data_IF_843710168622
#
_entry.id   IF_843710168622
#
_cell.length_a   1.000
_cell.length_b   1.000
_cell.length_c   1.000
_cell.angle_alpha   90.00
_cell.angle_beta   90.00
_cell.angle_gamma   90.00
#
_symmetry.space_group_name_H-M   'P 1'
#
loop_
_entity.id
_entity.type
_entity.pdbx_description
1 polymer ?
#
# COMPACT_ATOMS: atom_id res chain seq x y z
N UNK A 1 24.05 -14.64 14.58
CA UNK A 1 22.77 -14.32 15.23
C UNK A 1 21.23 -15.06 14.56
N UNK A 2 20.49 -15.35 15.08
CA UNK A 2 19.49 -15.52 14.29
C UNK A 2 18.28 -14.48 14.85
N UNK A 3 17.59 -14.47 13.31
CA UNK A 3 16.18 -13.64 13.45
C UNK A 3 15.14 -14.03 12.70
N UNK A 4 14.13 -14.19 13.92
CA UNK A 4 12.82 -14.28 12.71
C UNK A 4 12.10 -13.64 11.89
N UNK A 5 11.79 -14.33 10.71
CA UNK A 5 10.89 -13.68 9.25
C UNK A 5 9.84 -13.95 9.20
N UNK A 6 8.63 -13.23 9.28
CA UNK A 6 7.46 -13.58 8.43
C UNK A 6 7.25 -12.90 7.12
N UNK A 7 7.14 -13.56 6.32
CA UNK A 7 6.26 -13.11 5.05
C UNK A 7 4.91 -13.11 4.75
N UNK A 8 4.31 -12.12 4.86
CA UNK A 8 2.75 -12.13 4.20
C UNK A 8 2.10 -11.16 3.71
N UNK A 9 2.05 -11.96 2.49
CA UNK A 9 0.68 -11.32 1.73
C UNK A 9 -0.62 -10.24 2.27
N UNK A 10 0.14 -8.53 2.20
CA UNK A 10 -1.39 -7.76 2.66
C UNK A 10 -2.07 -7.28 1.78
N UNK A 11 -3.55 -7.11 2.55
CA UNK A 11 -4.71 -6.91 1.28
C UNK A 11 -5.01 -7.92 0.61
N UNK A 12 -4.81 -9.60 1.04
CA UNK A 12 -5.81 -10.65 0.88
C UNK A 12 -5.59 -11.60 2.05
N UNK A 13 -6.83 -12.32 1.93
CA UNK A 13 -6.75 -13.52 2.60
C UNK A 13 -6.52 -14.90 2.26
N UNK A 14 -5.79 -14.95 0.80
CA UNK A 14 -4.95 -16.10 0.23
C UNK A 14 -3.67 -15.44 0.16
N UNK A 15 -2.63 -16.69 -0.44
CA UNK A 15 -1.58 -16.54 -0.35
C UNK A 15 -1.07 -16.52 -1.84
N UNK A 16 -0.37 -15.08 -2.60
CA UNK A 16 -0.48 -15.47 -3.71
C UNK A 16 -0.80 -14.04 -4.20
N UNK A 17 -1.94 -13.69 -3.51
CA UNK A 17 -2.23 -12.21 -3.69
C UNK A 17 -1.89 -10.81 -3.00
N UNK A 18 -2.42 -9.76 -2.66
CA UNK A 18 -2.19 -8.82 -2.41
C UNK A 18 -0.61 -8.44 -2.42
N UNK A 19 -0.23 -7.32 -1.11
CA UNK A 19 1.74 -6.69 -1.76
C UNK A 19 2.45 -7.47 -0.81
N UNK A 20 3.04 -8.67 -0.97
CA UNK A 20 4.02 -9.36 0.01
C UNK A 20 4.73 -7.85 0.73
N UNK A 21 5.07 -8.18 2.00
CA UNK A 21 5.63 -7.91 3.01
C UNK A 21 7.26 -8.73 3.66
N UNK A 22 8.05 -8.99 3.68
CA UNK A 22 9.10 -9.23 4.90
C UNK A 22 8.39 -8.52 6.24
N UNK A 23 8.36 -9.02 6.93
CA UNK A 23 8.56 -8.40 8.94
C UNK A 23 9.42 -9.65 9.93
N UNK A 24 10.21 -8.40 10.78
CA UNK A 24 11.55 -9.10 11.11
C UNK A 24 11.26 -8.74 12.39
N UNK A 25 10.41 -9.24 13.76
CA UNK A 25 10.82 -8.37 14.91
C UNK A 25 12.28 -8.51 15.31
N UNK A 26 12.78 -7.60 16.24
CA UNK A 26 13.73 -7.30 16.58
C UNK A 26 13.60 -7.06 18.30
N UNK A 27 14.46 -7.43 18.96
CA UNK A 27 14.47 -7.42 20.45
C UNK A 27 15.24 -5.95 20.73
N UNK A 28 16.20 -5.75 19.48
CA UNK A 28 16.69 -4.12 19.77
C UNK A 28 17.43 -4.22 18.16
N UNK A 29 17.40 -2.63 17.87
CA UNK A 29 17.94 -2.29 16.33
C UNK A 29 19.38 -2.82 16.33
N UNK A 30 19.04 -3.55 14.52
CA UNK A 30 20.30 -3.69 14.26
C UNK A 30 21.62 -2.62 12.91
N UNK A 31 22.01 -2.10 13.10
CA UNK A 31 22.86 -1.23 12.00
C UNK A 31 22.04 -1.29 10.60
N UNK A 32 21.89 0.20 10.65
CA UNK A 32 21.44 0.43 9.21
C UNK A 32 21.60 -0.34 7.89
N UNK A 33 23.04 -0.45 7.53
CA UNK A 33 24.02 -1.71 6.80
C UNK A 33 23.04 -2.53 6.69
N UNK A 34 23.11 -3.41 8.06
CA UNK A 34 22.16 -4.65 8.35
C UNK A 34 21.12 -4.76 7.91
N UNK A 35 20.16 -3.39 8.11
CA UNK A 35 18.61 -3.36 7.84
C UNK A 35 18.62 -3.79 6.21
N UNK A 36 19.65 -2.54 5.62
CA UNK A 36 19.39 -2.76 4.55
C UNK A 36 19.87 -3.97 3.66
N UNK A 37 20.85 -4.54 4.47
CA UNK A 37 21.21 -6.16 3.47
C UNK A 37 19.98 -6.90 3.90
N UNK A 38 19.47 -7.33 4.72
CA UNK A 38 18.58 -7.93 4.81
C UNK A 38 17.49 -7.48 3.73
N UNK A 39 16.65 -6.65 4.02
CA UNK A 39 15.98 -6.30 2.49
C UNK A 39 16.43 -6.04 1.15
N UNK A 40 17.94 -6.12 1.19
CA UNK A 40 17.94 -6.16 -0.38
C UNK A 40 17.93 -8.15 -0.67
N UNK A 41 18.49 -8.92 0.07
CA UNK A 41 18.70 -9.90 0.26
C UNK A 41 17.12 -10.74 -0.16
N UNK A 42 15.91 -10.26 1.00
CA UNK A 42 15.08 -10.37 0.85
C UNK A 42 14.19 -10.39 -0.85
N UNK A 43 14.21 -9.25 -1.26
CA UNK A 43 14.10 -8.80 -2.09
C UNK A 43 12.61 -8.58 -2.56
N UNK A 44 11.97 -8.54 -1.73
CA UNK A 44 10.16 -7.87 -1.40
C UNK A 44 10.14 -6.46 -1.43
N UNK A 45 8.50 -5.81 -1.66
CA UNK A 45 9.00 -4.87 -2.02
C UNK A 45 9.17 -3.94 -0.86
N UNK A 46 9.11 -4.23 0.38
CA UNK A 46 9.22 -4.00 1.48
C UNK A 46 10.03 -4.81 2.56
N UNK A 47 10.85 -4.61 3.44
CA UNK A 47 10.96 -5.19 5.02
C UNK A 47 10.63 -3.90 5.48
N UNK A 48 9.97 -4.67 6.79
CA UNK A 48 9.39 -4.41 7.84
C UNK A 48 10.41 -4.41 8.85
N UNK A 49 11.11 -4.12 9.67
CA UNK A 49 11.63 -4.10 11.05
C UNK A 49 10.66 -3.57 11.99
N UNK A 50 10.09 -4.41 13.27
CA UNK A 50 9.47 -3.82 14.38
C UNK A 50 10.57 -4.41 15.87
N UNK A 51 10.72 -3.08 16.71
CA UNK A 51 11.03 -2.93 17.95
C UNK A 51 10.14 -3.09 18.80
N UNK A 52 9.94 -4.01 19.45
CA UNK A 52 9.09 -3.38 20.99
C UNK A 52 9.72 -2.30 22.09
N UNK A 53 9.12 -0.90 22.17
CA UNK A 53 9.39 -0.09 23.31
C UNK A 53 8.58 0.36 23.88
N UNK A 54 8.42 -0.66 25.06
CA UNK A 54 7.02 -0.53 25.98
C UNK A 54 5.57 -0.77 25.13
N UNK A 55 4.41 0.49 25.57
CA UNK A 55 3.72 0.18 24.79
C UNK A 55 3.57 0.74 23.22
N UNK A 56 4.73 1.24 22.55
CA UNK A 56 4.50 1.19 21.44
C UNK A 56 5.68 0.05 20.74
N UNK A 57 5.45 0.22 19.79
CA UNK A 57 6.03 -0.65 18.50
C UNK A 57 6.99 0.22 17.40
N UNK A 58 8.29 0.51 18.11
CA UNK A 58 8.93 1.10 16.92
C UNK A 58 9.22 0.11 15.21
N UNK A 59 8.90 1.06 14.41
CA UNK A 59 8.73 0.29 12.64
C UNK A 59 9.47 1.05 11.72
N UNK A 60 10.47 0.16 11.13
CA UNK A 60 11.13 0.80 10.03
C UNK A 60 10.67 -0.12 8.87
N UNK A 61 11.21 0.67 7.77
CA UNK A 61 10.46 -0.43 6.27
C UNK A 61 12.11 -0.10 5.06
N UNK A 62 12.32 -0.73 4.84
CA UNK A 62 13.55 -0.69 3.48
C UNK A 62 12.64 -1.80 2.02
N UNK A 63 12.96 -0.74 1.11
CA UNK A 63 12.78 -1.50 0.22
C UNK A 63 14.31 -1.99 -0.31
N UNK A 64 14.77 -2.78 -1.00
CA UNK A 64 15.69 -3.63 -1.52
C UNK A 64 16.88 -2.27 -1.62
N UNK A 65 17.00 -0.94 -1.73
CA UNK A 65 18.00 -0.08 -1.99
C UNK A 65 17.57 1.26 -0.80
N UNK A 66 16.90 1.42 -0.13
CA UNK A 66 16.67 2.48 1.09
C UNK A 66 15.28 2.41 1.56
N UNK A 67 15.26 3.07 2.71
CA UNK A 67 14.83 3.25 4.07
C UNK A 67 13.51 3.88 3.36
N UNK A 68 12.43 4.25 3.75
CA UNK A 68 11.14 4.98 3.28
C UNK A 68 10.78 5.29 4.67
N UNK A 69 10.16 6.43 4.32
CA UNK A 69 9.37 7.32 6.08
C UNK A 69 8.00 6.56 6.33
N UNK A 70 7.20 5.82 5.41
CA UNK A 70 5.99 5.45 5.13
C UNK A 70 5.32 4.21 3.92
N UNK A 71 5.33 3.31 4.82
CA UNK A 71 4.72 1.96 4.20
C UNK A 71 3.55 1.58 4.47
N UNK A 72 1.92 1.48 4.11
CA UNK A 72 1.09 0.89 4.06
C UNK A 72 0.94 -0.60 4.24
N UNK A 73 0.57 -1.06 2.96
CA UNK A 73 0.98 -2.46 3.08
C UNK A 73 1.77 -3.19 4.17
N UNK A 74 3.20 -2.69 4.09
CA UNK A 74 4.11 -3.46 4.85
C UNK A 74 3.88 -2.93 6.45
N UNK A 75 3.43 -2.11 7.26
CA UNK A 75 2.34 -1.77 8.23
C UNK A 75 1.92 -2.84 8.64
N UNK A 76 0.55 -2.87 7.67
CA UNK A 76 -0.70 -4.12 7.65
C UNK A 76 -0.07 -5.22 8.24
N UNK A 77 0.85 -5.95 7.44
CA UNK A 77 1.52 -6.88 7.58
C UNK A 77 2.67 -7.05 8.79
N UNK A 78 2.90 -6.11 9.38
CA UNK A 78 3.73 -5.78 10.75
C UNK A 78 2.86 -6.25 11.97
N UNK A 79 1.58 -5.55 11.39
CA UNK A 79 0.81 -5.62 12.92
C UNK A 79 0.38 -6.41 12.90
N UNK A 80 -0.07 -7.73 11.54
CA UNK A 80 -0.51 -8.95 11.15
C UNK A 80 0.17 -9.84 12.20
N UNK A 81 1.54 -9.70 12.16
CA UNK A 81 2.21 -10.76 12.78
C UNK A 81 2.05 -10.74 14.20
N UNK A 82 2.41 -9.22 14.30
CA UNK A 82 2.16 -8.73 16.09
C UNK A 82 0.57 -9.62 16.43
N UNK A 83 -0.30 -9.22 16.36
CA UNK A 83 -1.54 -9.77 16.14
C UNK A 83 -1.41 -11.45 16.36
N UNK A 84 -1.25 -11.89 15.22
CA UNK A 84 -1.30 -13.26 14.83
C UNK A 84 -0.68 -14.56 15.01
N UNK A 85 0.89 -13.62 15.10
CA UNK A 85 2.06 -14.86 15.07
C UNK A 85 2.57 -14.36 16.51
N UNK A 86 2.79 -13.55 17.22
CA UNK A 86 3.75 -13.05 18.36
C UNK A 86 2.29 -12.44 19.81
N UNK A 87 1.28 -13.05 18.98
CA UNK A 87 0.00 -12.48 20.31
C UNK A 87 -0.04 -11.26 20.89
N UNK A 88 0.42 -10.45 20.46
CA UNK A 88 -0.42 -9.25 20.96
C UNK A 88 -2.01 -8.94 21.33
N UNK A 89 -2.41 -8.63 21.96
CA UNK A 89 -3.98 -8.61 22.57
C UNK A 89 -4.58 -7.52 22.62
N UNK A 90 -3.94 -6.03 22.26
CA UNK A 90 -4.16 -5.01 22.79
C UNK A 90 -5.30 -4.80 21.68
N UNK A 91 -6.05 -3.94 21.70
CA UNK A 91 -7.20 -3.53 20.56
C UNK A 91 -7.11 -2.30 19.41
N UNK A 92 -5.60 -1.61 19.77
CA UNK A 92 -4.85 -1.03 19.08
C UNK A 92 -3.31 -0.85 19.12
N UNK A 93 -2.61 -1.06 17.73
CA UNK A 93 -1.36 -1.34 18.30
C UNK A 93 -0.48 0.45 18.04
N UNK A 94 0.20 0.69 18.30
CA UNK A 94 0.49 2.11 17.93
C UNK A 94 2.13 2.02 17.51
N UNK A 95 2.04 2.18 16.30
CA UNK A 95 4.11 2.24 15.54
C UNK A 95 4.23 3.65 15.56
N UNK A 96 5.63 3.83 16.46
CA UNK A 96 6.20 4.99 16.12
C UNK A 96 7.23 4.88 14.97
N UNK A 97 7.05 5.86 13.91
CA UNK A 97 7.57 5.87 12.69
C UNK A 97 8.57 7.15 12.40
N UNK A 98 8.76 6.72 11.35
CA UNK A 98 9.67 8.67 10.76
C UNK A 98 8.50 9.62 10.23
N UNK A 99 7.51 9.26 9.76
CA UNK A 99 6.07 9.68 9.40
C UNK A 99 5.66 10.16 10.87
N UNK A 100 5.85 10.11 11.97
CA UNK A 100 4.99 9.91 13.07
C UNK A 100 4.32 8.76 13.65
N UNK A 101 3.01 8.91 14.74
CA UNK A 101 2.47 7.74 15.02
C UNK A 101 1.76 7.61 14.17
N UNK A 102 1.56 5.91 13.61
CA UNK A 102 0.69 4.77 12.85
C UNK A 102 -0.52 4.60 14.19
N UNK A 103 -1.50 3.94 13.53
CA UNK A 103 -2.36 3.60 14.59
C UNK A 103 -3.32 1.89 13.80
N UNK A 104 -2.93 0.75 13.96
CA UNK A 104 -3.61 -0.25 13.50
C UNK A 104 -4.53 -1.03 14.59
N UNK A 105 -5.77 -1.39 14.17
CA UNK A 105 -6.58 -1.78 14.60
C UNK A 105 -7.41 -2.97 13.99
N UNK A 106 -7.69 -3.92 15.06
CA UNK A 106 -8.38 -5.52 14.78
C UNK A 106 -10.07 -4.14 14.30
N UNK A 107 -10.47 -4.93 13.37
CA UNK A 107 -12.08 -4.72 12.67
C UNK A 107 -12.24 -6.21 12.02
N UNK A 108 -12.93 -6.94 12.73
CA UNK A 108 -13.35 -8.29 12.62
C UNK A 108 -12.16 -9.05 12.08
N UNK A 109 -12.04 -9.68 10.89
CA UNK A 109 -10.88 -10.11 10.17
C UNK A 109 -10.12 -9.48 9.38
N UNK A 110 -10.06 -8.24 9.69
CA UNK A 110 -9.29 -7.13 8.68
C UNK A 110 -8.84 -6.41 9.59
N UNK A 111 -7.65 -5.55 9.14
CA UNK A 111 -6.85 -4.90 10.59
C UNK A 111 -7.23 -3.73 9.43
N UNK A 112 -7.61 -2.43 10.02
CA UNK A 112 -7.97 -0.58 9.79
C UNK A 112 -6.87 0.09 10.38
N UNK A 113 -6.07 0.42 9.29
CA UNK A 113 -5.02 1.99 9.57
C UNK A 113 -5.76 3.07 9.46
N UNK A 114 -5.43 4.23 9.91
CA UNK A 114 -6.11 5.55 9.67
C UNK A 114 -5.39 6.67 8.85
N UNK A 115 -5.61 6.80 7.96
CA UNK A 115 -4.82 8.12 7.48
C UNK A 115 -5.56 9.35 7.07
N UNK A 116 -4.51 10.45 7.06
CA UNK A 116 -5.18 11.67 6.33
C UNK A 116 -5.43 11.20 5.13
N UNK A 117 -6.75 11.75 4.69
CA UNK A 117 -7.38 11.63 3.53
C UNK A 117 -6.65 13.23 2.89
N UNK A 118 -6.68 12.58 1.28
CA UNK A 118 -6.30 13.53 0.57
C UNK A 118 -7.34 14.33 -0.39
N UNK A 119 -7.72 15.04 -0.81
CA UNK A 119 -8.62 15.73 -2.27
C UNK A 119 -7.63 15.95 -3.55
N UNK A 120 -8.06 15.19 -4.11
CA UNK A 120 -7.40 14.96 -5.69
C UNK A 120 -7.95 16.11 -6.42
N UNK A 121 -7.06 17.49 -7.27
CA UNK A 121 -7.49 18.34 -7.64
C UNK A 121 -7.25 18.12 -9.67
N UNK A 122 -8.44 18.77 -10.11
CA UNK A 122 -8.70 18.52 -11.13
C UNK A 122 -7.46 19.16 -11.91
N UNK A 123 -6.76 18.47 -13.03
CA UNK A 123 -5.89 19.21 -13.93
C UNK A 123 -6.27 18.85 -15.10
N UNK A 124 -5.11 19.77 -16.15
CA UNK A 124 -5.22 19.42 -17.08
C UNK A 124 -4.20 18.22 -17.86
N UNK A 125 -4.62 17.51 -18.54
CA UNK A 125 -3.40 16.42 -18.92
C UNK A 125 -2.15 16.77 -19.46
N UNK A 126 -1.32 16.35 -18.73
CA UNK A 126 0.32 16.52 -19.47
C UNK A 126 -0.09 15.97 -20.88
N UNK A 127 0.72 16.49 -21.66
CA UNK A 127 1.13 15.53 -23.20
C UNK A 127 1.51 14.24 -22.97
N UNK A 128 1.54 13.22 -23.75
CA UNK A 128 2.22 12.34 -23.25
C UNK A 128 1.49 11.34 -22.40
N UNK A 129 1.27 11.39 -21.32
CA UNK A 129 0.24 10.41 -20.30
C UNK A 129 -0.44 9.53 -20.98
N UNK A 130 -1.21 9.96 -21.73
CA UNK A 130 -1.97 9.11 -22.50
C UNK A 130 -1.97 8.18 -23.12
N UNK A 131 -0.41 8.28 -24.11
CA UNK A 131 0.33 7.59 -25.08
C UNK A 131 1.61 6.69 -24.14
N UNK A 132 1.51 6.92 -22.94
CA UNK A 132 2.13 6.28 -21.75
C UNK A 132 1.76 5.62 -20.93
N UNK A 133 0.68 5.74 -20.98
CA UNK A 133 -0.40 4.57 -20.21
C UNK A 133 -1.12 3.39 -21.51
N UNK A 134 -1.25 3.72 -23.04
CA UNK A 134 -1.34 3.26 -24.07
C UNK A 134 -3.38 3.16 -24.10
N UNK A 135 -3.60 4.26 -23.47
CA UNK A 135 -5.07 4.65 -23.40
C UNK A 135 -5.19 5.88 -24.60
N UNK A 136 -6.66 6.18 -25.28
CA UNK A 136 -7.23 6.79 -25.93
C UNK A 136 -7.30 8.21 -25.79
N UNK A 137 -8.38 7.79 -24.61
CA UNK A 137 -9.24 8.96 -23.66
C UNK A 137 -9.08 8.23 -22.40
N UNK A 138 -9.68 9.33 -21.64
CA UNK A 138 -9.74 9.61 -20.19
C UNK A 138 -10.91 10.22 -19.45
N UNK A 139 -11.76 9.82 -18.40
CA UNK A 139 -12.64 10.81 -17.96
C UNK A 139 -12.29 12.20 -17.37
N UNK A 140 -11.64 12.17 -16.70
CA UNK A 140 -10.54 12.88 -15.96
C UNK A 140 -9.39 12.70 -15.60
N UNK A 141 -8.09 14.12 -15.26
CA UNK A 141 -7.53 13.79 -14.69
C UNK A 141 -7.58 14.63 -13.03
N UNK A 142 -6.89 14.22 -12.23
CA UNK A 142 -6.54 14.73 -10.86
C UNK A 142 -5.38 14.71 -10.60
N UNK A 143 -4.52 14.87 -9.72
CA UNK A 143 -3.82 15.48 -9.13
C UNK A 143 -3.50 15.21 -7.27
N UNK A 144 -2.67 14.54 -6.93
CA UNK A 144 -1.82 14.71 -5.27
C UNK A 144 -0.46 14.97 -5.74
N UNK A 145 0.15 13.93 -4.53
CA UNK A 145 1.32 12.96 -4.85
C UNK A 145 1.13 12.53 -5.84
N UNK A 146 -0.12 11.48 -5.93
CA UNK A 146 -0.06 11.21 -7.64
C UNK A 146 -0.58 11.76 -8.59
N UNK A 147 -0.85 11.13 -10.20
CA UNK A 147 -1.71 11.09 -10.66
C UNK A 147 -2.60 10.55 -10.95
N UNK A 148 -4.09 10.90 -10.58
CA UNK A 148 -5.58 9.59 -10.55
C UNK A 148 -5.99 10.01 -11.65
N UNK A 149 -5.94 9.23 -12.61
CA UNK A 149 -6.29 8.85 -13.81
C UNK A 149 -7.77 8.13 -13.70
N UNK A 150 -8.68 8.53 -14.33
CA UNK A 150 -10.14 8.07 -14.11
C UNK A 150 -10.41 7.68 -15.48
N UNK A 151 -10.81 5.75 -15.57
CA UNK A 151 -11.65 5.79 -17.19
C UNK A 151 -13.11 5.20 -16.47
N UNK A 152 -13.44 5.17 -17.80
CA UNK A 152 -15.18 4.85 -17.67
C UNK A 152 -15.39 3.18 -17.61
N UNK A 153 -14.37 2.53 -17.92
CA UNK A 153 -14.94 0.76 -17.44
C UNK A 153 -13.44 0.01 -17.08
N UNK A 154 -13.61 -0.86 -15.92
CA UNK A 154 -12.59 -1.88 -15.32
C UNK A 154 -12.27 -2.26 -16.31
N UNK A 155 -12.50 -3.17 -17.51
CA UNK A 155 -12.33 -3.90 -18.84
C UNK A 155 -10.90 -2.68 -19.53
N UNK A 156 -10.59 -1.60 -19.11
CA UNK A 156 -9.42 -0.99 -19.47
C UNK A 156 -8.53 -0.73 -18.48
N UNK A 157 -8.98 -1.24 -17.33
CA UNK A 157 -7.64 -1.38 -16.27
C UNK A 157 -7.13 -3.11 -16.36
N UNK A 158 -8.00 -3.80 -17.16
CA UNK A 158 -7.18 -4.64 -17.11
C UNK A 158 -6.28 -5.00 -18.41
N UNK A 159 -6.48 -4.04 -19.01
CA UNK A 159 -5.91 -4.31 -20.47
C UNK A 159 -4.44 -3.33 -20.49
N UNK A 160 -4.28 -2.68 -19.68
CA UNK A 160 -3.14 -1.56 -19.29
C UNK A 160 -2.33 -1.93 -19.58
N UNK A 161 -0.97 -1.30 -20.52
CA UNK A 161 0.17 -2.39 -20.81
C UNK A 161 1.02 -0.39 -20.56
N UNK A 162 1.25 -0.33 -19.60
CA UNK A 162 2.23 1.02 -19.71
C UNK A 162 3.58 1.31 -20.12
N UNK A 163 3.72 1.76 -21.23
CA UNK A 163 5.35 2.27 -20.91
C UNK A 163 5.81 2.76 -19.65
N UNK A 164 6.85 2.24 -18.66
CA UNK A 164 7.21 2.81 -17.89
C UNK A 164 8.25 3.83 -17.73
N UNK A 165 9.23 3.51 -18.94
CA UNK A 165 10.27 4.81 -18.84
C UNK A 165 9.11 6.03 -19.43
N UNK A 166 8.09 5.97 -20.12
CA UNK A 166 7.67 7.04 -20.21
C UNK A 166 7.11 7.93 -19.51
N UNK A 167 6.50 7.06 -18.61
CA UNK A 167 5.77 7.17 -17.15
C UNK A 167 6.75 7.66 -16.16
N UNK A 168 7.96 7.10 -16.21
CA UNK A 168 9.29 7.50 -14.98
C UNK A 168 9.61 9.38 -15.41
N UNK A 169 9.22 10.07 -16.58
CA UNK A 169 9.21 11.23 -16.80
C UNK A 169 8.49 12.02 -16.19
N UNK A 170 7.36 11.82 -15.94
CA UNK A 170 6.53 13.04 -14.86
C UNK A 170 7.00 13.05 -13.64
N UNK A 171 6.76 14.16 -13.84
CA UNK A 171 7.06 14.75 -12.12
C UNK A 171 5.97 14.94 -11.07
N UNK A 172 5.74 13.56 -10.72
CA UNK A 172 4.83 12.78 -9.74
C UNK A 172 5.34 11.53 -8.77
N UNK A 173 4.84 11.41 -7.96
CA UNK A 173 5.23 10.04 -7.32
C UNK A 173 4.94 8.53 -7.90
N UNK A 174 3.53 8.85 -8.60
CA UNK A 174 2.89 7.98 -9.16
C UNK A 174 1.86 8.08 -9.87
N UNK A 175 0.92 7.02 -10.62
CA UNK A 175 -0.21 6.94 -11.64
C UNK A 175 -0.87 6.03 -11.18
N UNK A 176 -1.94 6.23 -10.61
CA UNK A 176 -3.49 5.34 -10.43
C UNK A 176 -4.02 5.84 -11.44
N UNK A 177 -4.28 4.81 -12.13
CA UNK A 177 -5.60 4.78 -13.20
C UNK A 177 -6.74 3.72 -12.24
N UNK A 178 -7.75 3.94 -12.58
CA UNK A 178 -8.89 3.79 -11.46
C UNK A 178 -10.65 3.59 -12.42
N UNK A 179 -11.06 3.00 -11.90
CA UNK A 179 -12.75 2.93 -13.05
C UNK A 179 -13.52 2.22 -12.02
N UNK A 180 -14.97 2.09 -12.31
CA UNK A 180 -16.09 2.11 -11.54
C UNK A 180 -16.03 0.66 -11.37
N UNK A 181 -16.47 -0.32 -10.68
CA UNK A 181 -16.53 -2.01 -10.82
C UNK A 181 -18.00 -2.36 -11.22
N UNK A 182 -18.26 -3.62 -11.22
CA UNK A 182 -18.93 -4.31 -11.25
C UNK A 182 -19.22 -5.40 -9.95
N UNK A 183 -18.13 -5.59 -9.17
CA UNK A 183 -17.91 -6.43 -8.03
C UNK A 183 -17.35 -5.95 -7.09
N UNK A 184 -16.85 -4.41 -6.94
CA UNK A 184 -16.35 -4.03 -6.17
C UNK A 184 -17.30 -2.37 -6.59
N UNK A 185 -16.53 -0.93 -5.39
CA UNK A 185 -17.27 -0.25 -5.61
C UNK A 185 -16.44 0.80 -6.61
N UNK A 186 -15.31 0.42 -6.90
CA UNK A 186 -13.98 0.86 -7.85
C UNK A 186 -12.81 -0.04 -8.12
N UNK A 187 -12.17 -0.10 -8.85
CA UNK A 187 -10.82 -1.21 -9.45
C UNK A 187 -9.62 -0.11 -9.95
N UNK A 188 -8.45 -0.05 -9.48
CA UNK A 188 -7.69 0.42 -9.50
C UNK A 188 -5.94 -0.37 -9.97
N UNK A 189 -5.49 0.12 -10.42
CA UNK A 189 -3.68 -0.02 -10.64
C UNK A 189 -2.52 0.84 -10.42
N UNK A 190 -1.76 0.81 -10.31
CA UNK A 190 -1.21 1.69 -9.46
C UNK A 190 0.90 1.88 -10.33
N UNK A 191 1.08 2.87 -10.93
CA UNK A 191 2.39 2.73 -11.10
C UNK A 191 3.22 3.63 -10.98
N UNK A 192 4.75 3.42 -10.16
CA UNK A 192 5.45 4.48 -9.35
C UNK A 192 6.97 4.42 -10.12
N UNK A 193 7.41 4.41 -11.32
CA UNK A 193 8.33 3.67 -12.20
C UNK A 193 9.67 4.85 -11.43
N UNK A 194 9.16 6.29 -11.17
CA UNK A 194 10.08 7.09 -10.83
C UNK A 194 10.70 6.87 -9.14
N UNK A 195 10.07 6.28 -8.64
CA UNK A 195 10.11 5.85 -7.06
C UNK A 195 11.06 3.96 -7.38
N UNK A 196 10.74 3.40 -8.13
CA UNK A 196 11.50 2.26 -8.56
C UNK A 196 10.30 1.27 -8.25
N UNK A 197 9.11 1.76 -8.52
CA UNK A 197 8.40 -0.06 -8.39
C UNK A 197 7.34 0.55 -9.95
N UNK A 198 8.23 -0.01 -11.06
CA UNK A 198 7.17 -0.26 -12.00
C UNK A 198 5.40 -0.09 -12.04
N UNK A 199 5.22 -1.33 -11.20
CA UNK A 199 3.45 -1.52 -10.87
C UNK A 199 3.83 -2.31 -9.12
N UNK A 200 2.75 -1.56 -8.21
CA UNK A 200 2.79 -1.86 -7.18
C UNK A 200 1.42 -2.73 -7.31
N UNK A 201 1.66 -3.89 -6.77
CA UNK A 201 0.51 -4.90 -6.51
C UNK A 201 -0.83 -4.01 -5.36
N UNK A 202 -0.78 -3.58 -4.29
CA UNK A 202 -1.71 -2.75 -3.45
C UNK A 202 -0.97 -1.67 -2.82
N UNK A 203 -1.49 -0.42 -3.05
CA UNK A 203 -1.25 0.85 -2.28
C UNK A 203 -2.06 1.11 -1.83
N UNK A 204 -2.05 1.23 -0.43
CA UNK A 204 -2.72 1.94 0.36
C UNK A 204 -2.78 3.15 0.73
N UNK A 205 -1.23 3.78 0.23
CA UNK A 205 -1.39 5.49 0.08
C UNK A 205 -1.77 5.94 -0.67
N UNK A 206 -2.45 5.29 -1.62
CA UNK A 206 -2.97 5.82 -2.65
C UNK A 206 -4.39 5.35 -2.74
N UNK A 207 -4.83 4.83 -1.85
CA UNK A 207 -6.38 5.22 -1.50
C UNK A 207 -6.73 6.33 -0.66
N UNK A 208 -5.40 7.00 -0.23
CA UNK A 208 -5.73 8.63 0.52
C UNK A 208 -6.41 9.43 -0.43
N UNK A 209 -6.34 9.03 -1.69
CA UNK A 209 -6.64 10.22 -2.74
C UNK A 209 -8.23 9.59 -3.50
N UNK A 210 -8.10 8.13 -3.76
CA UNK A 210 -9.08 7.22 -4.47
C UNK A 210 -10.35 7.17 -3.53
N UNK A 211 -10.06 7.31 -2.54
CA UNK A 211 -11.33 6.45 -1.83
C UNK A 211 -12.54 8.33 -1.20
N UNK A 212 -11.67 8.66 -1.01
CA UNK A 212 -12.67 10.47 -1.27
C UNK A 212 -13.00 10.88 -2.36
N UNK A 213 -12.23 10.65 -3.69
CA UNK A 213 -12.72 11.18 -4.88
C UNK A 213 -13.81 9.85 -5.06
N UNK A 214 -14.01 8.40 -5.40
CA UNK A 214 -15.09 7.45 -5.41
C UNK A 214 -16.50 7.46 -4.52
N UNK A 215 -15.97 8.30 -3.04
CA UNK A 215 -16.64 7.89 -1.86
C UNK A 215 -17.79 9.22 -2.18
N UNK A 216 -17.14 10.79 -2.79
CA UNK A 216 -17.64 11.40 -3.67
C UNK A 216 -18.82 11.33 -4.59
N UNK A 217 -18.23 10.86 -5.85
CA UNK A 217 -18.91 10.37 -7.14
C UNK A 217 -20.31 9.47 -6.90
N UNK A 218 -19.38 8.42 -5.77
CA UNK A 218 -20.52 7.18 -5.54
C UNK A 218 -22.06 7.93 -4.39
N UNK A 219 -21.81 8.76 -3.89
CA UNK A 219 -22.53 9.15 -2.64
C UNK A 219 -22.77 8.15 -1.23
N UNK A 220 -21.28 7.91 -1.33
CA UNK A 220 -20.81 6.67 -0.17
C UNK A 220 -19.71 7.02 0.75
N UNK A 221 -19.96 6.71 2.06
CA UNK A 221 -18.95 6.74 2.73
C UNK A 221 -17.74 5.39 2.88
N UNK A 222 -18.36 4.46 3.19
CA UNK A 222 -17.79 3.15 2.77
C UNK A 222 -17.94 2.83 1.65
N UNK A 223 -16.48 1.88 1.09
CA UNK A 223 -16.18 1.58 -0.07
C UNK A 223 -15.52 0.19 -0.25
N UNK A 224 -16.25 -0.53 -0.81
CA UNK A 224 -14.79 -1.74 -1.51
C UNK A 224 -14.38 -0.97 -2.63
N UNK A 225 -12.65 -2.06 -2.57
CA UNK A 225 -12.40 -1.74 -3.70
C UNK A 225 -10.96 -2.64 -3.67
N UNK A 226 -10.32 -3.00 -5.42
CA UNK A 226 -9.67 -3.67 -5.33
C UNK A 226 -8.06 -3.32 -6.49
N UNK A 227 -7.33 -3.61 -5.97
CA UNK A 227 -6.23 -2.99 -6.84
C UNK A 227 -5.11 -3.99 -7.21
N UNK A 228 -4.64 -3.86 -8.28
CA UNK A 228 -3.52 -4.83 -8.49
C UNK A 228 -3.54 -5.37 -10.22
N UNK A 229 -2.90 -5.59 -10.66
CA UNK A 229 -3.02 -6.81 -12.38
C UNK A 229 -2.51 -7.92 -11.68
N UNK A 230 -1.34 -8.30 -11.93
CA UNK A 230 -0.75 -10.05 -11.79
C UNK A 230 -1.43 -10.15 -10.40
N UNK A 231 -1.13 -9.33 -9.51
CA UNK A 231 -1.77 -9.94 -7.82
C UNK A 231 -2.74 -8.73 -7.79
N UNK A 232 -3.59 -9.11 -6.92
CA UNK A 232 -4.43 -8.29 -6.51
C UNK A 232 -4.84 -8.22 -5.65
N UNK A 233 -5.31 -6.97 -4.74
CA UNK A 233 -5.43 -6.74 -3.59
C UNK A 233 -6.83 -6.27 -3.03
N UNK A 234 -7.42 -6.41 -1.92
CA UNK A 234 -8.94 -5.81 -1.34
C UNK A 234 -8.85 -5.17 -0.93
N UNK A 235 -9.24 -4.19 -0.42
CA UNK A 235 -9.38 -2.95 0.31
C UNK A 235 -10.89 -2.83 0.82
N UNK A 236 -10.95 -2.00 2.05
CA UNK A 236 -11.92 -1.41 2.63
C UNK A 236 -12.04 0.01 2.85
N UNK A 237 -12.90 0.73 2.23
CA UNK A 237 -11.68 1.85 2.84
C UNK A 237 -13.47 2.94 3.72
N UNK A 238 -13.13 3.81 4.42
CA UNK A 238 -13.91 4.63 5.33
C UNK A 238 -13.41 5.87 5.55
N UNK A 239 -14.47 6.60 4.33
CA UNK A 239 -13.91 7.84 4.41
C UNK A 239 -14.81 9.42 5.70
N UNK A 240 -14.02 9.27 6.68
CA UNK A 240 -14.57 10.12 7.48
C UNK A 240 -14.97 11.73 6.78
N UNK A 241 -16.04 12.02 8.11
CA UNK A 241 -16.13 13.89 8.01
C UNK A 241 -14.88 14.56 8.79
N UNK A 242 -13.77 14.04 8.93
CA UNK A 242 -12.37 14.63 9.45
C UNK A 242 -11.61 14.90 9.17
N UNK A 243 -11.67 14.69 7.52
CA UNK A 243 -10.74 14.59 6.74
C UNK A 243 -9.71 13.16 6.88
N UNK A 244 -10.40 12.61 6.89
CA UNK A 244 -9.55 11.09 7.65
C UNK A 244 -9.88 9.97 6.50
N UNK A 245 -9.36 8.88 6.54
CA UNK A 245 -9.48 7.73 5.68
C UNK A 245 -9.27 6.56 6.22
N UNK A 246 -10.32 6.14 6.51
CA UNK A 246 -9.53 4.39 7.47
C UNK A 246 -9.25 3.51 6.56
N UNK A 247 -8.64 2.94 6.29
CA UNK A 247 -7.95 1.63 4.93
C UNK A 247 -7.64 0.33 5.96
N UNK A 248 -8.79 -0.70 5.31
CA UNK A 248 -8.84 -1.45 5.83
C UNK A 248 -8.64 -2.77 4.68
N UNK A 249 -7.93 -4.04 5.84
CA UNK A 249 -7.30 -4.77 4.33
C UNK A 249 -7.27 -6.78 5.17
N UNK A 250 -7.22 -7.65 4.47
CA UNK A 250 -6.92 -8.98 5.37
C UNK A 250 -5.18 -9.15 5.25
N UNK A 251 -4.22 -9.88 5.56
CA UNK A 251 -3.28 -10.44 5.51
C UNK A 251 -3.22 -11.84 5.62
N UNK A 252 -2.55 -12.53 4.72
CA UNK A 252 -2.18 -14.05 4.63
C UNK A 252 -0.89 -14.26 4.79
N UNK A 253 -0.23 -15.42 5.87
CA UNK A 253 0.67 -15.34 5.80
C UNK A 253 1.33 -16.39 4.61
N UNK A 254 2.67 -16.05 3.85
CA UNK A 254 2.84 -17.18 3.06
C UNK A 254 3.90 -17.79 3.79
N UNK A 255 4.88 -17.12 4.57
CA UNK A 255 5.85 -18.04 5.12
C UNK A 255 6.66 -17.57 6.40
N UNK A 256 6.72 -18.60 7.13
CA UNK A 256 7.61 -18.45 8.38
C UNK A 256 9.06 -18.95 8.71
N UNK A 257 9.91 -18.72 8.72
CA UNK A 257 11.41 -18.59 8.64
C UNK A 257 12.53 -18.05 9.71
N UNK A 258 13.61 -18.46 9.75
CA UNK A 258 15.15 -17.80 10.29
C UNK A 258 15.94 -17.10 9.54
N UNK A 259 16.53 -16.32 9.44
CA UNK A 259 17.28 -15.40 9.14
C UNK A 259 18.90 -15.73 9.96
N UNK A 260 19.68 -15.97 9.51
CA UNK A 260 21.24 -16.27 9.87
C UNK A 260 22.18 -15.22 9.20
N UNK A 261 23.06 -14.06 10.17
CA UNK A 261 23.58 -13.45 10.14
C UNK A 261 24.59 -13.17 10.95
#
# INVERSE_FOLDING_TARGET
MQLDIFQVDAFTSETFGGNPAAVCPLQTWLPDATLQQIAAENNLSETAYVVRNGEVFELRWFTPTVEVDLCGHATLAAAWVLFEQLGENRDILRFATRSGELRVRREGARLAMDFPARQPELVAVPPGLLQALGLEQIDALYRTDDYVVVVEDEAIIAGLNPDFAALAAFDVRGVAVTAPSRHFDFVSRWFGPRVGVNEDPVTGSAHTSLAPYWAKRLGKCSLSAEQGGARKGQLHCEVLDNDRVIISGHGALYLRGTIFI
#
